data_IF_529478326207
#
_entry.id   IF_529478326207
#
_cell.length_a   1.000
_cell.length_b   1.000
_cell.length_c   1.000
_cell.angle_alpha   90.00
_cell.angle_beta   90.00
_cell.angle_gamma   90.00
#
_symmetry.space_group_name_H-M   'P 1'
#
loop_
_entity.id
_entity.type
_entity.pdbx_description
1 polymer ?
#
# COMPACT_ATOMS: atom_id res chain seq x y z
N UNK A 1 -4.06 17.42 23.77
CA UNK A 1 -2.64 17.16 22.47
C UNK A 1 -3.06 16.45 21.18
N UNK A 2 -3.34 17.47 20.46
CA UNK A 2 -3.42 16.79 19.02
C UNK A 2 -2.67 16.01 18.16
N UNK A 3 -2.88 15.02 17.89
CA UNK A 3 -2.08 14.18 17.40
C UNK A 3 -1.86 14.46 15.77
N UNK A 4 -0.46 14.90 15.76
CA UNK A 4 0.05 15.16 14.84
C UNK A 4 0.11 13.88 13.74
N UNK A 5 -0.66 13.73 12.53
CA UNK A 5 -0.81 13.30 11.43
C UNK A 5 -0.36 13.93 9.70
N UNK A 6 0.19 13.25 8.83
CA UNK A 6 0.23 13.79 7.48
C UNK A 6 -0.61 12.72 6.54
N UNK A 7 -0.91 13.17 5.58
CA UNK A 7 -1.38 12.50 4.57
C UNK A 7 -0.38 12.85 3.32
N UNK A 8 -0.21 12.28 2.23
CA UNK A 8 0.62 11.98 0.81
C UNK A 8 -0.06 11.11 0.08
N UNK A 9 0.04 11.98 -1.08
CA UNK A 9 -0.55 10.60 -2.37
C UNK A 9 0.34 10.90 -3.45
N UNK A 10 0.58 9.81 -3.85
CA UNK A 10 1.53 9.26 -4.92
C UNK A 10 0.64 8.95 -5.76
N UNK A 11 1.04 8.67 -7.24
CA UNK A 11 0.70 8.63 -8.36
C UNK A 11 2.22 7.46 -8.95
N UNK A 12 1.62 6.53 -9.06
CA UNK A 12 2.60 4.98 -9.94
C UNK A 12 1.91 4.63 -11.14
N UNK A 13 3.00 4.81 -11.68
CA UNK A 13 2.70 4.52 -13.44
C UNK A 13 2.09 3.20 -13.19
N UNK A 14 1.61 2.44 -14.58
CA UNK A 14 1.38 1.38 -14.95
C UNK A 14 2.67 -0.17 -13.96
N UNK A 15 2.10 -0.77 -12.94
CA UNK A 15 2.84 -1.59 -12.24
C UNK A 15 2.91 -2.96 -13.19
N UNK A 16 4.13 -2.95 -13.43
CA UNK A 16 4.14 -4.66 -14.14
C UNK A 16 3.48 -5.65 -13.00
N UNK A 17 3.18 -7.06 -13.59
CA UNK A 17 2.52 -7.78 -12.76
C UNK A 17 1.44 -7.26 -11.66
N UNK A 18 0.98 -6.53 -11.55
CA UNK A 18 -0.29 -5.81 -10.24
C UNK A 18 0.25 -5.60 -9.56
N UNK A 19 1.22 -4.95 -8.82
CA UNK A 19 1.64 -4.76 -7.90
C UNK A 19 2.76 -3.39 -7.41
N UNK A 20 2.43 -2.98 -6.22
CA UNK A 20 3.86 -1.89 -5.84
C UNK A 20 4.20 -2.38 -4.50
N UNK A 21 5.25 -1.40 -4.20
CA UNK A 21 5.83 -1.59 -2.78
C UNK A 21 6.12 -0.70 -1.85
N UNK A 22 5.85 -0.83 -0.78
CA UNK A 22 6.13 0.27 -0.03
C UNK A 22 7.93 -0.77 1.07
N UNK A 23 8.94 0.60 0.95
CA UNK A 23 9.99 -0.59 0.88
C UNK A 23 10.96 0.76 2.24
N UNK A 24 11.70 0.29 3.15
CA UNK A 24 12.26 0.67 3.68
C UNK A 24 13.63 0.87 2.82
N UNK A 25 14.38 2.19 2.80
CA UNK A 25 15.47 3.05 1.75
C UNK A 25 16.85 1.82 1.18
N UNK A 26 16.85 1.20 2.59
CA UNK A 26 18.12 0.64 3.17
C UNK A 26 17.73 -1.29 3.00
N UNK A 27 16.33 -1.31 2.54
CA UNK A 27 16.42 -2.62 1.95
C UNK A 27 16.82 -3.12 0.71
N UNK A 28 16.69 -3.99 0.40
CA UNK A 28 17.14 -4.94 -1.08
C UNK A 28 16.55 -6.36 -0.77
N UNK A 29 14.87 -6.35 -0.48
CA UNK A 29 14.40 -7.00 -0.52
C UNK A 29 13.97 -8.20 -1.92
N UNK A 30 14.28 -9.57 -1.43
CA UNK A 30 14.33 -10.86 -2.59
C UNK A 30 12.49 -10.87 -2.65
N UNK A 31 11.97 -10.44 -3.62
CA UNK A 31 10.23 -10.05 -4.44
C UNK A 31 9.72 -11.72 -5.08
N UNK A 32 10.85 -12.68 -5.68
CA UNK A 32 10.96 -13.47 -6.44
C UNK A 32 9.66 -14.44 -6.05
N UNK A 33 9.71 -15.25 -4.98
CA UNK A 33 8.76 -16.02 -3.82
C UNK A 33 7.90 -15.29 -2.94
N UNK A 34 7.05 -14.39 -3.27
CA UNK A 34 6.82 -13.65 -1.78
C UNK A 34 5.07 -14.00 -1.85
N UNK A 35 4.44 -14.10 -2.75
CA UNK A 35 3.03 -14.36 -3.06
C UNK A 35 2.48 -15.75 -2.78
N UNK A 36 2.13 -15.84 -1.50
CA UNK A 36 1.95 -17.31 -1.30
C UNK A 36 -0.03 -17.27 -0.99
N UNK A 37 -0.37 -18.52 -0.40
CA UNK A 37 -1.75 -18.12 -0.31
C UNK A 37 -2.21 -17.18 0.49
N UNK A 38 -1.59 -17.01 1.46
CA UNK A 38 -2.04 -16.14 2.86
C UNK A 38 -1.98 -14.49 2.14
N UNK A 39 -0.82 -14.18 1.24
CA UNK A 39 -0.64 -13.28 0.47
C UNK A 39 -1.66 -12.93 -0.39
N UNK A 40 -1.82 -13.98 -1.33
CA UNK A 40 -3.54 -13.61 -2.46
C UNK A 40 -4.44 -13.54 -1.49
N UNK A 41 -4.65 -13.94 -0.32
CA UNK A 41 -6.00 -13.59 0.17
C UNK A 41 -6.11 -12.25 1.21
N UNK A 42 -4.79 -12.14 1.52
CA UNK A 42 -4.73 -11.17 1.84
C UNK A 42 -4.75 -9.25 1.25
N UNK A 43 -4.33 -9.57 -0.08
CA UNK A 43 -3.03 -8.84 -0.60
C UNK A 43 -2.17 -7.99 -0.53
N UNK A 44 -1.26 -8.87 0.07
CA UNK A 44 -0.35 -8.13 1.06
C UNK A 44 0.62 -9.13 1.06
N UNK A 45 2.40 -8.94 0.77
CA UNK A 45 2.97 -9.96 0.72
C UNK A 45 4.05 -9.33 1.81
N UNK A 46 4.74 -9.99 2.52
CA UNK A 46 5.56 -8.71 3.63
C UNK A 46 7.31 -9.78 3.23
N UNK A 47 8.09 -8.88 3.30
CA UNK A 47 9.40 -9.53 3.35
C UNK A 47 10.41 -8.67 4.32
N UNK A 48 11.81 -8.52 3.86
CA UNK A 48 12.57 -7.99 4.76
C UNK A 48 12.42 -6.65 4.45
N UNK A 49 11.60 -5.34 5.37
CA UNK A 49 11.47 -3.88 5.17
C UNK A 49 10.48 -3.91 3.68
N UNK A 50 9.70 -4.93 3.52
CA UNK A 50 9.10 -4.81 2.29
C UNK A 50 7.77 -4.95 2.47
N UNK A 51 6.53 -4.23 2.02
CA UNK A 51 4.89 -4.82 2.06
C UNK A 51 4.94 -4.80 0.39
N UNK A 52 4.74 -5.59 -0.59
CA UNK A 52 4.30 -5.64 -1.88
C UNK A 52 2.30 -5.92 -1.33
N UNK A 53 1.93 -4.69 -2.49
CA UNK A 53 0.46 -4.89 -2.35
C UNK A 53 -0.19 -4.77 -3.63
N UNK A 54 -0.57 -6.02 -3.87
CA UNK A 54 -1.47 -6.29 -5.48
C UNK A 54 -2.57 -5.05 -5.99
N UNK A 55 -2.45 -4.96 -6.87
CA UNK A 55 -3.28 -4.09 -7.82
C UNK A 55 -4.21 -5.12 -8.24
N UNK A 56 -5.69 -4.37 -8.72
CA UNK A 56 -6.97 -5.16 -8.71
C UNK A 56 -6.81 -5.15 -10.30
N UNK A 57 -6.25 -4.59 -11.32
CA UNK A 57 -6.44 -4.68 -12.52
C UNK A 57 -5.03 -3.84 -13.06
N UNK A 58 -4.64 -4.26 -14.16
CA UNK A 58 -3.52 -3.89 -15.11
C UNK A 58 -3.95 -2.42 -15.85
N UNK A 59 -4.04 -1.21 -14.86
CA UNK A 59 -4.25 -0.21 -15.83
C UNK A 59 -2.79 0.76 -15.46
N UNK A 60 -3.35 1.86 -15.91
CA UNK A 60 -2.33 2.71 -16.64
C UNK A 60 -1.91 4.02 -15.38
N UNK A 61 -2.33 4.08 -14.29
CA UNK A 61 -1.82 4.70 -13.27
C UNK A 61 -2.61 3.92 -11.82
N UNK A 62 -2.13 3.79 -10.62
CA UNK A 62 -2.82 3.89 -9.68
C UNK A 62 -2.09 5.03 -8.48
N UNK A 63 -3.40 5.34 -8.31
CA UNK A 63 -3.37 6.56 -7.01
C UNK A 63 -2.94 5.61 -5.60
N UNK A 64 -1.96 6.18 -4.47
CA UNK A 64 -1.66 6.20 -3.07
C UNK A 64 -1.87 6.96 -2.15
N UNK A 65 -2.89 7.06 -1.24
CA UNK A 65 -2.82 7.64 -0.40
C UNK A 65 -1.96 7.53 0.99
N UNK A 66 -1.00 8.05 1.59
CA UNK A 66 -0.48 7.28 2.66
C UNK A 66 -1.22 8.40 3.64
N UNK A 67 -1.45 8.06 4.68
CA UNK A 67 -1.60 9.03 6.08
C UNK A 67 -0.83 8.20 7.10
N UNK A 68 -0.14 8.79 7.68
CA UNK A 68 1.36 8.75 8.92
C UNK A 68 0.91 9.33 10.07
N UNK A 69 0.95 8.56 11.22
CA UNK A 69 1.06 9.15 13.09
C UNK A 69 -0.69 8.80 13.36
N UNK A 70 -1.42 8.20 12.57
CA UNK A 70 -2.49 7.63 12.37
C UNK A 70 -3.24 6.37 12.24
N UNK A 71 -4.02 6.08 13.55
CA UNK A 71 -4.37 4.57 13.16
C UNK A 71 -5.60 4.50 12.55
N UNK A 72 -5.94 3.54 11.71
CA UNK A 72 -7.50 3.16 11.01
C UNK A 72 -8.46 2.76 12.04
N UNK A 73 -9.60 3.68 11.45
CA UNK A 73 -10.59 2.95 12.45
C UNK A 73 -11.91 2.46 11.90
N UNK A 74 -12.44 2.28 12.23
CA UNK A 74 -13.73 1.75 11.58
C UNK A 74 -14.73 2.24 11.34
N UNK A 75 -14.54 3.50 10.86
CA UNK A 75 -14.89 4.57 10.54
C UNK A 75 -14.78 5.05 9.44
N UNK A 76 -12.84 4.96 8.87
CA UNK A 76 -12.46 4.80 7.68
C UNK A 76 -12.78 3.25 6.68
N UNK A 77 -13.15 2.77 7.51
CA UNK A 77 -13.48 1.04 6.77
C UNK A 77 -14.48 1.28 6.13
N UNK A 78 -15.29 2.04 6.09
CA UNK A 78 -16.84 2.04 6.01
C UNK A 78 -17.16 1.85 4.40
N UNK A 79 -15.97 2.73 3.59
CA UNK A 79 -15.69 3.01 2.06
C UNK A 79 -15.17 1.86 1.38
N UNK A 80 -14.86 1.14 1.74
CA UNK A 80 -13.60 0.44 1.38
C UNK A 80 -13.87 -1.02 1.48
N UNK A 81 -13.51 -1.78 0.34
CA UNK A 81 -13.98 -2.88 -0.12
C UNK A 81 -12.89 -4.05 0.41
N UNK A 82 -12.13 -4.06 0.06
CA UNK A 82 -10.89 -4.68 0.89
C UNK A 82 -9.77 -3.92 1.77
N UNK A 83 -9.63 -4.48 2.89
CA UNK A 83 -8.72 -3.97 4.19
C UNK A 83 -8.15 -5.02 4.71
N UNK A 84 -6.78 -5.31 5.32
CA UNK A 84 -5.87 -5.83 5.28
C UNK A 84 -4.46 -5.23 6.18
N UNK A 85 -4.06 -5.46 7.17
CA UNK A 85 -3.19 -4.72 8.18
C UNK A 85 -1.70 -5.95 8.21
N UNK A 86 -0.99 -5.23 8.21
CA UNK A 86 0.46 -6.04 8.21
C UNK A 86 1.22 -4.71 9.22
N UNK A 87 2.39 -5.63 9.38
CA UNK A 87 3.65 -4.68 9.97
C UNK A 87 4.84 -4.70 8.78
N UNK A 88 5.36 -3.07 8.93
CA UNK A 88 6.82 -3.05 8.26
C UNK A 88 7.92 -2.64 9.04
N UNK A 89 8.97 -3.11 9.05
CA UNK A 89 10.00 -2.48 10.16
C UNK A 89 10.88 -1.55 8.84
N UNK A 90 11.27 -0.71 9.19
CA UNK A 90 12.12 0.61 8.97
C UNK A 90 12.93 1.07 9.52
N UNK A 91 14.27 0.37 9.11
CA UNK A 91 15.29 0.56 9.47
C UNK A 91 16.35 2.11 9.28
N UNK A 92 15.55 2.44 7.75
CA UNK A 92 16.50 3.95 7.45
C UNK A 92 15.26 4.51 7.98
N UNK A 93 16.05 5.96 7.60
CA UNK A 93 14.93 7.27 7.74
C UNK A 93 14.29 7.68 6.86
N UNK A 94 13.78 6.73 6.08
CA UNK A 94 12.90 6.90 4.64
C UNK A 94 12.37 5.66 4.46
N UNK A 95 10.64 6.21 3.91
CA UNK A 95 10.48 4.68 2.83
C UNK A 95 10.54 5.32 1.67
N UNK A 96 10.62 4.38 0.92
CA UNK A 96 10.30 4.27 -1.01
C UNK A 96 8.89 3.91 -1.13
N UNK A 97 8.18 4.36 -1.68
CA UNK A 97 6.87 3.86 -2.28
C UNK A 97 7.05 3.89 -4.46
N UNK A 98 7.17 2.96 -4.81
CA UNK A 98 7.32 2.32 -6.18
C UNK A 98 6.84 1.60 -6.72
N UNK A 99 6.42 1.49 -7.83
CA UNK A 99 5.69 0.30 -8.69
C UNK A 99 6.69 -0.90 -8.95
N UNK A 100 6.20 -1.88 -9.17
CA UNK A 100 6.94 -3.19 -9.34
C UNK A 100 7.97 -2.95 -10.08
N UNK A 101 8.31 -2.34 -10.68
CA UNK A 101 9.87 -2.42 -12.03
C UNK A 101 9.76 -0.41 -12.22
N UNK A 102 10.53 0.16 -11.24
CA UNK A 102 10.49 1.31 -11.96
C UNK A 102 11.27 1.48 -13.45
N UNK A 103 10.93 2.33 -14.25
CA UNK A 103 12.10 2.33 -15.41
C UNK A 103 12.51 3.57 -15.01
N UNK A 104 12.20 4.39 -14.31
CA UNK A 104 13.44 5.72 -13.67
C UNK A 104 13.24 6.14 -12.28
N UNK A 105 14.09 6.65 -11.93
CA UNK A 105 14.29 7.08 -10.34
C UNK A 105 12.94 8.53 -10.47
N UNK A 106 12.58 8.52 -11.50
CA UNK A 106 11.32 9.59 -11.15
C UNK A 106 10.32 8.75 -10.73
N UNK A 107 9.86 7.37 -10.75
CA UNK A 107 9.00 6.62 -10.34
C UNK A 107 8.70 6.23 -9.05
N UNK A 108 9.96 6.28 -8.01
CA UNK A 108 10.20 6.31 -7.09
C UNK A 108 10.26 7.39 -6.23
N UNK A 109 9.21 7.36 -4.95
CA UNK A 109 8.72 8.28 -4.14
C UNK A 109 9.53 7.99 -3.23
N UNK A 110 10.04 8.86 -2.27
CA UNK A 110 10.48 8.97 -1.28
C UNK A 110 9.78 10.00 -0.17
N UNK A 111 9.73 9.39 1.08
CA UNK A 111 9.33 10.05 2.20
C UNK A 111 9.86 9.48 3.65
N UNK A 112 10.33 10.73 4.14
CA UNK A 112 10.97 10.76 5.50
C UNK A 112 10.10 10.01 6.44
N UNK A 113 11.10 9.06 7.00
CA UNK A 113 9.52 8.15 8.20
C UNK A 113 11.01 8.14 9.01
N UNK A 114 10.53 8.29 10.57
CA UNK A 114 11.72 7.28 11.28
C UNK A 114 11.78 6.34 11.22
N UNK A 115 12.82 5.53 11.97
CA UNK A 115 13.12 4.05 12.08
C UNK A 115 12.35 3.59 13.38
N UNK A 116 11.96 2.63 12.70
CA UNK A 116 10.71 1.52 13.60
C UNK A 116 9.71 0.73 12.99
N UNK A 117 9.24 -0.27 14.28
CA UNK A 117 8.06 -0.61 13.65
C UNK A 117 6.95 0.29 13.20
N UNK A 118 6.12 -0.83 12.32
CA UNK A 118 4.80 0.25 11.81
C UNK A 118 3.81 -0.38 11.43
N UNK A 119 2.61 -0.52 12.12
CA UNK A 119 1.43 -0.99 11.57
C UNK A 119 0.99 -0.21 10.57
N UNK A 120 0.65 -0.98 9.08
CA UNK A 120 0.31 -0.42 7.98
C UNK A 120 -1.46 -1.16 8.15
N UNK A 121 -2.56 -0.74 7.44
CA UNK A 121 -3.79 -0.89 7.12
C UNK A 121 -4.28 -0.31 6.08
N UNK A 122 -3.88 -1.71 4.90
CA UNK A 122 -4.02 -1.13 3.92
C UNK A 122 -5.71 -1.29 3.18
N UNK A 123 -5.98 -0.19 2.79
CA UNK A 123 -7.71 -0.13 2.16
C UNK A 123 -7.70 0.02 0.77
N UNK A 124 -8.21 -1.47 -0.33
CA UNK A 124 -8.47 -0.79 -1.42
C UNK A 124 -9.68 -1.00 -2.07
N UNK A 125 -10.18 0.00 -2.30
CA UNK A 125 -11.67 0.23 -3.01
C UNK A 125 -11.67 -1.20 -4.33
N UNK A 126 -12.96 -1.33 -4.20
CA UNK A 126 -12.96 -2.26 -5.77
C UNK A 126 -12.93 -1.43 -7.31
N UNK A 127 -12.56 -1.51 -7.90
CA UNK A 127 -12.13 -0.94 -9.19
C UNK A 127 -12.54 -1.77 -10.56
N UNK A 128 -13.80 -1.35 -11.34
CA UNK A 128 -14.07 -2.01 -12.35
C UNK A 128 -13.21 -1.41 -13.51
N UNK A 129 -13.05 -1.94 -14.40
CA UNK A 129 -12.21 -1.39 -15.78
C UNK A 129 -13.41 -1.02 -16.60
N UNK A 130 -14.31 -1.44 -16.14
CA UNK A 130 -15.48 -1.02 -17.23
C UNK A 130 -16.22 0.36 -17.09
N UNK A 131 -15.83 0.46 -15.86
CA UNK A 131 -16.34 2.31 -15.29
C UNK A 131 -15.34 3.27 -15.81
N UNK A 132 -14.30 3.03 -16.53
CA UNK A 132 -13.49 4.39 -17.23
C UNK A 132 -14.09 5.08 -18.08
N UNK A 133 -14.14 6.27 -17.92
CA UNK A 133 -14.59 6.88 -19.06
C UNK A 133 -13.45 7.93 -19.53
N UNK A 134 -13.62 7.81 -20.74
CA UNK A 134 -12.52 8.69 -21.51
C UNK A 134 -11.81 10.39 -21.11
N UNK A 135 -13.34 10.76 -20.42
CA UNK A 135 -12.86 11.91 -20.20
C UNK A 135 -12.52 12.17 -18.49
N UNK A 136 -12.41 11.31 -17.75
CA UNK A 136 -12.47 11.03 -16.26
C UNK A 136 -11.72 9.50 -15.99
N UNK A 137 -10.43 9.51 -16.33
CA UNK A 137 -9.77 8.28 -16.39
C UNK A 137 -9.52 7.58 -14.76
N UNK A 138 -10.77 6.71 -14.05
CA UNK A 138 -10.40 6.76 -13.26
C UNK A 138 -9.95 6.02 -12.82
N UNK A 139 -8.70 6.07 -11.41
CA UNK A 139 -7.72 5.62 -11.14
C UNK A 139 -7.96 4.16 -9.94
N UNK A 140 -7.31 3.37 -9.49
CA UNK A 140 -7.36 2.39 -8.30
C UNK A 140 -7.06 3.27 -7.62
N UNK A 141 -7.47 3.26 -6.30
CA UNK A 141 -7.18 3.62 -5.27
C UNK A 141 -6.83 2.72 -4.05
N UNK A 142 -5.68 3.15 -3.46
CA UNK A 142 -5.22 2.71 -2.43
C UNK A 142 -5.04 3.69 -1.22
N UNK A 143 -5.81 3.28 -0.35
CA UNK A 143 -5.42 3.94 1.54
C UNK A 143 -4.47 3.32 2.07
N UNK A 144 -3.53 4.11 2.82
CA UNK A 144 -2.81 3.10 3.72
C UNK A 144 -2.46 3.97 4.69
N UNK A 145 -2.82 3.90 6.07
CA UNK A 145 -2.79 4.26 7.51
C UNK A 145 -1.15 3.78 7.66
N UNK A 146 -0.63 4.22 8.27
CA UNK A 146 1.03 4.01 9.00
C UNK A 146 0.49 4.68 9.92
N UNK A 147 1.14 3.65 11.47
CA UNK A 147 1.20 4.39 12.46
C UNK A 147 2.49 3.11 13.56
N UNK A 148 3.25 3.72 14.28
CA UNK A 148 4.31 3.40 15.30
C UNK A 148 3.21 2.06 15.92
N UNK A 149 3.78 1.13 16.11
CA UNK A 149 3.14 0.13 17.12
C UNK A 149 4.28 -1.41 16.90
N UNK A 150 3.84 -2.00 17.86
CA UNK A 150 4.27 -3.59 18.15
C UNK A 150 4.00 -4.03 16.57
N UNK A 151 4.75 -5.31 16.89
CA UNK A 151 4.66 -6.30 15.39
C UNK A 151 3.74 -6.81 15.95
N UNK A 152 3.06 -7.28 14.48
CA UNK A 152 1.79 -8.06 14.36
C UNK A 152 1.76 -8.90 12.96
N UNK A 153 1.43 -9.83 12.55
CA UNK A 153 1.14 -10.40 11.75
C UNK A 153 0.46 -10.25 10.89
N UNK A 154 -0.18 -10.42 9.40
CA UNK A 154 -0.93 -10.17 8.76
C UNK A 154 -2.10 -10.59 9.26
N UNK A 155 -2.94 -9.80 8.91
CA UNK A 155 -4.61 -9.64 9.28
C UNK A 155 -5.28 -8.76 8.04
N UNK A 156 -6.78 -10.09 7.50
CA UNK A 156 -7.56 -9.84 6.59
C UNK A 156 -8.73 -8.93 7.62
N UNK A 157 -9.01 -8.14 7.49
CA UNK A 157 -9.79 -7.05 8.60
C UNK A 157 -11.40 -7.25 7.85
N UNK A 158 -10.88 -7.07 6.38
CA UNK A 158 -12.61 -6.59 5.29
C UNK A 158 -12.19 -7.22 4.11
N UNK A 159 -12.95 -7.96 3.68
CA UNK A 159 -13.30 -8.62 2.42
C UNK A 159 -14.82 -8.60 1.68
N UNK A 160 -15.09 -7.70 1.13
CA UNK A 160 -16.23 -7.36 0.43
C UNK A 160 -16.11 -7.77 -0.97
N UNK A 161 -16.76 -9.09 -1.77
CA UNK A 161 -16.60 -8.86 -3.30
C UNK A 161 -17.72 -8.07 -4.16
N UNK A 162 -17.45 -7.79 -5.22
CA UNK A 162 -17.67 -7.60 -6.04
C UNK A 162 -19.22 -7.01 -5.64
N UNK A 163 -19.48 -5.77 -5.74
CA UNK A 163 -20.79 -5.06 -5.48
C UNK A 163 -22.06 -5.13 -7.10
#
# INVERSE_FOLDING_TARGET
MTQKWSEHTFILPETTHGQFYLIDDESAPDTSNIWNDEAFRTRLAITDGCVAISTLQYIAEIEVALVVGRSCTEADLAGWDHVAACSLEVRSSRLRIEPCLPMSDEEIHMLPLEPGCYRLCVLCEWFDIMDIDEFDPKRERYKVFLWRADYQPVELIKHQGMR
#
